data_IF_654537110573
#
_entry.id   IF_654537110573
#
_cell.length_a   1.000
_cell.length_b   1.000
_cell.length_c   1.000
_cell.angle_alpha   90.00
_cell.angle_beta   90.00
_cell.angle_gamma   90.00
#
_symmetry.space_group_name_H-M   'P 1'
#
loop_
_entity.id
_entity.type
_entity.pdbx_description
1 polymer ?
#
# COMPACT_ATOMS: atom_id res chain seq x y z
N UNK A 1 27.18 11.93 21.66
CA UNK A 1 26.79 11.94 20.24
C UNK A 1 26.69 9.78 19.59
N UNK A 2 27.14 9.46 19.91
CA UNK A 2 27.01 7.56 19.38
C UNK A 2 25.81 7.52 20.86
N UNK A 3 26.08 7.33 21.97
CA UNK A 3 25.37 6.92 22.98
C UNK A 3 24.12 7.08 22.62
N UNK A 4 23.41 8.66 22.55
CA UNK A 4 22.19 8.89 22.58
C UNK A 4 21.40 8.20 21.42
N UNK A 5 21.99 7.79 20.56
CA UNK A 5 21.82 7.20 19.28
C UNK A 5 21.16 5.73 19.55
N UNK A 6 21.99 4.89 20.30
CA UNK A 6 21.48 4.19 20.50
C UNK A 6 20.11 3.92 21.55
N UNK A 7 20.55 5.02 22.38
CA UNK A 7 18.85 5.26 23.34
C UNK A 7 17.77 5.56 22.41
N UNK A 8 17.51 6.40 21.33
CA UNK A 8 17.10 6.68 20.33
C UNK A 8 16.37 5.60 19.68
N UNK A 9 17.40 4.74 18.94
CA UNK A 9 16.97 3.30 18.64
C UNK A 9 16.47 2.27 19.40
N UNK A 10 16.68 2.20 20.70
CA UNK A 10 16.61 1.05 21.61
C UNK A 10 15.13 1.61 21.87
N UNK A 11 14.68 3.27 21.97
CA UNK A 11 13.66 3.40 22.45
C UNK A 11 12.68 3.23 20.63
N UNK A 12 13.34 3.31 19.99
CA UNK A 12 11.94 3.42 18.70
C UNK A 12 12.06 1.48 18.67
N UNK A 13 13.02 0.96 18.80
CA UNK A 13 12.67 -0.61 18.96
C UNK A 13 11.41 -0.71 19.94
N UNK A 14 11.62 -0.80 21.43
CA UNK A 14 11.10 -0.87 22.32
C UNK A 14 9.36 -0.44 22.22
N UNK A 15 9.57 0.91 21.52
CA UNK A 15 7.92 1.66 20.88
C UNK A 15 7.48 0.33 20.18
N UNK A 16 8.15 -0.17 19.08
CA UNK A 16 7.94 -1.41 18.30
C UNK A 16 7.77 -2.50 18.98
N UNK A 17 8.22 -3.05 20.09
CA UNK A 17 8.16 -4.20 20.79
C UNK A 17 6.62 -4.18 21.32
N UNK A 18 6.19 -2.66 22.22
CA UNK A 18 5.06 -2.58 22.79
C UNK A 18 3.59 -2.46 22.11
N UNK A 19 3.75 -2.15 20.57
CA UNK A 19 2.68 -1.88 19.78
C UNK A 19 2.36 -3.19 19.12
N UNK A 20 2.67 -4.37 19.12
CA UNK A 20 3.26 -5.40 18.77
C UNK A 20 1.58 -6.55 19.31
N UNK A 21 1.12 -5.86 21.26
CA UNK A 21 0.39 -6.19 22.03
C UNK A 21 -1.03 -5.45 21.89
N UNK A 22 -1.39 -4.68 20.80
CA UNK A 22 -2.69 -4.06 20.56
C UNK A 22 -3.54 -4.72 20.01
N UNK A 23 -4.67 -6.07 20.67
CA UNK A 23 -5.21 -6.58 20.22
C UNK A 23 -6.56 -5.73 19.15
N UNK A 24 -6.42 -6.64 18.10
CA UNK A 24 -6.90 -6.14 17.15
C UNK A 24 -8.65 -6.91 17.58
N UNK A 25 -9.67 -6.48 17.85
CA UNK A 25 -11.05 -6.62 18.24
C UNK A 25 -11.35 -7.15 16.30
N UNK A 26 -12.04 -8.15 16.60
CA UNK A 26 -12.28 -9.02 15.18
C UNK A 26 -13.31 -8.30 14.28
N UNK A 27 -13.49 -6.81 14.97
CA UNK A 27 -13.89 -6.29 13.26
C UNK A 27 -13.00 -6.07 12.16
N UNK A 28 -13.46 -6.75 11.22
CA UNK A 28 -12.26 -6.04 10.14
C UNK A 28 -12.36 -5.09 9.37
N UNK A 29 -12.91 -4.25 9.80
CA UNK A 29 -13.25 -2.42 9.59
C UNK A 29 -11.64 -2.00 9.45
N UNK A 30 -11.41 -2.04 10.73
CA UNK A 30 -10.21 -1.04 11.45
C UNK A 30 -8.84 -1.69 12.01
N UNK A 31 -7.99 -1.95 11.24
CA UNK A 31 -6.69 -2.65 11.39
C UNK A 31 -5.12 -1.88 11.44
N UNK A 32 -4.76 -2.29 12.66
CA UNK A 32 -2.97 -1.59 12.80
C UNK A 32 -2.15 -2.69 12.15
N UNK A 33 -1.77 -1.87 11.23
CA UNK A 33 -0.09 -2.85 10.73
C UNK A 33 1.01 -2.45 10.57
N UNK A 34 1.82 -3.12 10.64
CA UNK A 34 3.51 -3.17 10.06
C UNK A 34 3.87 -3.39 8.58
N UNK A 35 4.82 -1.96 8.47
CA UNK A 35 5.71 -2.41 6.91
C UNK A 35 7.23 -2.44 7.58
N UNK A 36 7.43 -3.39 6.51
CA UNK A 36 9.06 -3.30 6.74
C UNK A 36 9.31 -3.40 5.32
N UNK A 37 10.49 -2.78 4.75
CA UNK A 37 10.98 -2.61 3.45
C UNK A 37 12.55 -2.27 3.29
N UNK A 38 13.32 -3.15 2.09
CA UNK A 38 14.43 -3.13 1.67
C UNK A 38 14.95 -2.25 0.07
N UNK A 39 15.28 -1.32 0.00
CA UNK A 39 15.31 -0.76 -1.57
C UNK A 39 17.04 -1.23 -1.45
N UNK A 40 17.22 -1.36 -2.36
CA UNK A 40 18.52 -1.40 -3.65
C UNK A 40 18.44 0.03 -4.94
N UNK A 41 19.32 0.71 -4.57
CA UNK A 41 19.33 1.98 -5.70
C UNK A 41 20.67 1.38 -6.77
N UNK A 42 20.75 1.61 -8.09
CA UNK A 42 22.05 1.25 -8.57
C UNK A 42 22.07 2.22 -9.61
N UNK A 43 23.26 3.28 -9.80
CA UNK A 43 23.27 4.68 -10.63
C UNK A 43 24.03 3.48 -11.85
N UNK A 44 23.46 3.62 -12.81
CA UNK A 44 24.19 3.18 -14.52
C UNK A 44 24.86 4.50 -14.72
N UNK A 45 24.07 5.82 -15.20
CA UNK A 45 24.78 6.93 -15.40
C UNK A 45 24.24 8.19 -14.44
N UNK A 46 25.16 9.31 -15.40
CA UNK A 46 24.38 10.62 -14.57
C UNK A 46 22.54 10.48 -14.72
N UNK A 47 22.00 10.97 -13.64
CA UNK A 47 20.57 10.88 -13.69
C UNK A 47 19.81 9.97 -13.89
N UNK A 48 20.52 8.28 -14.32
CA UNK A 48 19.87 7.14 -14.47
C UNK A 48 20.03 6.07 -13.51
N UNK A 49 18.90 5.40 -12.71
CA UNK A 49 19.30 4.63 -11.99
C UNK A 49 18.53 3.74 -12.13
N UNK A 50 19.07 2.12 -11.84
CA UNK A 50 18.11 1.18 -11.72
C UNK A 50 17.60 1.01 -10.10
N UNK A 51 16.79 0.30 -9.65
CA UNK A 51 16.31 -0.25 -8.22
C UNK A 51 15.50 -1.41 -8.26
N UNK A 52 15.79 -2.19 -7.04
CA UNK A 52 15.39 -3.33 -6.91
C UNK A 52 14.13 -2.84 -5.08
N UNK A 53 13.45 -3.37 -4.54
CA UNK A 53 12.77 -2.99 -3.78
C UNK A 53 11.82 -3.91 -3.40
N UNK A 54 11.91 -4.83 -1.52
CA UNK A 54 11.06 -5.61 -1.16
C UNK A 54 10.07 -4.86 -0.19
N UNK A 55 8.91 -5.02 0.00
CA UNK A 55 8.06 -4.26 0.84
C UNK A 55 7.47 -5.62 1.56
N UNK A 56 7.82 -5.65 2.73
CA UNK A 56 6.26 -6.73 3.62
C UNK A 56 5.38 -6.11 4.72
N UNK A 57 4.21 -6.55 4.43
CA UNK A 57 3.05 -5.65 5.09
C UNK A 57 2.74 -7.21 6.23
N UNK A 58 2.19 -6.61 7.59
CA UNK A 58 1.60 -7.45 8.35
C UNK A 58 0.31 -6.77 8.87
N UNK A 59 -1.09 -7.26 9.00
CA UNK A 59 -1.98 -6.64 9.47
C UNK A 59 -2.56 -7.64 10.26
N UNK A 60 -3.33 -6.92 11.24
CA UNK A 60 -4.58 -7.43 11.91
C UNK A 60 -3.95 -8.18 13.01
N UNK A 61 -2.77 -8.38 13.54
CA UNK A 61 -2.35 -8.74 14.43
C UNK A 61 -1.63 -9.99 14.52
N UNK A 62 -1.79 -10.32 13.65
CA UNK A 62 -1.00 -11.58 12.79
C UNK A 62 0.17 -12.01 12.65
N UNK A 63 0.94 -13.09 13.13
CA UNK A 63 2.40 -13.18 13.03
C UNK A 63 2.25 -13.97 11.36
N UNK A 64 1.79 -13.06 10.67
CA UNK A 64 1.61 -13.88 9.43
C UNK A 64 1.74 -12.28 8.31
N UNK A 65 2.61 -12.74 7.21
CA UNK A 65 2.84 -11.52 6.24
C UNK A 65 1.67 -11.52 5.21
N UNK A 66 0.37 -10.81 5.42
CA UNK A 66 -0.47 -10.00 4.41
C UNK A 66 0.28 -10.39 3.53
N UNK A 67 1.07 -9.63 2.80
CA UNK A 67 1.39 -9.00 1.53
C UNK A 67 2.73 -9.11 1.01
N UNK A 68 3.21 -9.13 0.17
CA UNK A 68 4.60 -9.22 -0.32
C UNK A 68 4.68 -8.51 -1.22
N UNK A 69 5.46 -7.44 -1.90
CA UNK A 69 5.91 -6.45 -2.77
C UNK A 69 7.26 -6.49 -3.46
N UNK A 70 7.57 -7.64 -4.42
CA UNK A 70 9.01 -7.24 -4.92
C UNK A 70 9.10 -6.06 -6.29
N UNK A 71 9.61 -5.25 -6.21
CA UNK A 71 9.40 -4.31 -7.45
C UNK A 71 11.05 -4.07 -7.96
N UNK A 72 10.53 -3.98 -9.25
CA UNK A 72 12.32 -3.52 -10.04
C UNK A 72 12.06 -2.30 -10.72
N UNK A 73 12.58 -1.35 -10.58
CA UNK A 73 12.28 0.06 -11.20
C UNK A 73 13.18 0.72 -11.95
N UNK A 74 13.01 1.48 -12.57
CA UNK A 74 14.14 2.30 -13.69
C UNK A 74 13.64 3.48 -13.47
N UNK A 75 14.62 4.73 -13.07
CA UNK A 75 14.09 5.93 -13.44
C UNK A 75 15.03 6.84 -14.11
N UNK A 76 14.92 8.08 -14.59
CA UNK A 76 15.59 9.43 -15.15
C UNK A 76 15.16 10.26 -14.51
N UNK A 77 16.52 11.08 -14.29
CA UNK A 77 16.71 12.95 -13.54
C UNK A 77 16.44 13.13 -15.06
N UNK A 78 15.57 14.23 -15.25
CA UNK A 78 15.07 14.86 -16.67
C UNK A 78 15.83 15.86 -16.35
N UNK A 79 15.79 16.74 -15.32
CA UNK A 79 16.15 18.23 -14.53
C UNK A 79 16.29 18.14 -13.42
N UNK A 80 16.88 19.12 -12.67
CA UNK A 80 16.94 19.07 -11.44
C UNK A 80 15.63 19.61 -10.70
N UNK A 81 14.42 19.59 -11.28
CA UNK A 81 13.15 19.51 -10.19
C UNK A 81 12.35 18.45 -11.04
N UNK A 82 12.57 17.45 -12.10
CA UNK A 82 11.58 16.68 -12.90
C UNK A 82 12.26 15.38 -12.81
N UNK A 83 11.48 14.53 -12.55
CA UNK A 83 12.17 13.19 -12.74
C UNK A 83 10.97 11.88 -13.01
N UNK A 84 11.28 11.30 -14.05
CA UNK A 84 10.81 10.13 -14.20
C UNK A 84 11.14 9.03 -13.92
N UNK A 85 10.10 7.86 -13.61
CA UNK A 85 10.35 6.57 -13.32
C UNK A 85 9.18 5.81 -14.02
N UNK A 86 9.68 4.49 -14.30
CA UNK A 86 8.80 2.98 -14.75
C UNK A 86 9.34 1.99 -13.67
N UNK A 87 7.91 0.78 -13.48
CA UNK A 87 8.30 0.00 -12.94
C UNK A 87 7.45 -1.13 -12.78
N UNK A 88 7.99 -2.68 -12.37
CA UNK A 88 7.32 -3.51 -12.38
C UNK A 88 7.16 -4.24 -11.14
N UNK A 89 6.22 -4.63 -10.61
CA UNK A 89 6.20 -5.02 -9.10
C UNK A 89 5.43 -6.36 -9.32
N UNK A 90 5.67 -7.39 -8.47
CA UNK A 90 4.79 -8.75 -8.24
C UNK A 90 4.62 -8.84 -6.90
N UNK A 91 3.16 -9.22 -6.38
CA UNK A 91 2.60 -8.92 -5.57
C UNK A 91 1.94 -10.61 -5.11
N UNK A 92 2.87 -11.01 -4.03
CA UNK A 92 1.94 -11.44 -3.43
C UNK A 92 0.84 -11.39 -2.22
N UNK A 93 -0.52 -11.98 -2.56
CA UNK A 93 -1.40 -11.94 -1.32
C UNK A 93 -1.36 -12.63 -0.70
N UNK A 94 -1.64 -13.22 0.74
CA UNK A 94 -1.27 -14.28 1.29
C UNK A 94 -2.52 -14.18 1.82
N UNK A 95 -3.51 -15.11 1.75
CA UNK A 95 -5.22 -15.35 2.28
C UNK A 95 -5.31 -16.01 3.48
N UNK A 96 -5.92 -16.26 4.37
CA UNK A 96 -6.30 -16.51 5.26
C UNK A 96 -7.93 -16.64 5.64
N UNK A 97 -8.97 -17.66 5.54
CA UNK A 97 -9.92 -17.98 5.29
C UNK A 97 -10.21 -19.26 6.40
N UNK A 98 -11.47 -18.94 7.91
CA UNK A 98 -11.78 -19.73 8.35
C UNK A 98 -12.75 -20.30 8.26
N UNK A 99 -13.28 -21.25 8.23
CA UNK A 99 -14.51 -22.09 7.42
C UNK A 99 -15.16 -22.74 8.66
N UNK A 100 -16.67 -23.15 9.03
CA UNK A 100 -17.10 -24.15 9.78
C UNK A 100 -18.13 -24.97 9.40
N UNK A 101 -17.59 -25.62 8.42
CA UNK A 101 -18.49 -26.94 8.00
C UNK A 101 -19.01 -27.79 9.18
N UNK A 102 -20.70 -27.77 9.29
CA UNK A 102 -20.77 -28.71 10.74
C UNK A 102 -19.81 -28.92 11.57
N UNK A 103 -19.65 -27.33 12.28
CA UNK A 103 -18.84 -27.41 13.57
C UNK A 103 -17.96 -27.45 13.83
N UNK A 104 -16.98 -27.81 12.83
CA UNK A 104 -15.22 -28.18 12.41
C UNK A 104 -14.78 -27.10 11.62
N UNK A 105 -13.97 -26.38 12.65
CA UNK A 105 -13.05 -24.96 12.10
C UNK A 105 -12.28 -25.44 11.23
N UNK A 106 -12.25 -25.60 9.48
CA UNK A 106 -11.13 -25.29 8.81
C UNK A 106 -10.73 -23.82 8.50
N UNK A 107 -9.41 -23.99 8.43
CA UNK A 107 -8.08 -22.86 8.36
C UNK A 107 -8.37 -22.85 6.58
N UNK A 108 -8.58 -22.50 5.49
CA UNK A 108 -7.71 -22.37 4.46
C UNK A 108 -6.89 -21.10 4.36
N UNK A 109 -5.98 -21.43 3.92
CA UNK A 109 -4.89 -20.66 3.19
C UNK A 109 -4.49 -20.46 1.78
N UNK A 110 -3.86 -19.58 1.61
CA UNK A 110 -4.15 -19.54 -0.43
C UNK A 110 -3.35 -18.36 -0.76
N UNK A 111 -1.67 -18.46 -1.57
CA UNK A 111 -1.68 -17.12 -2.28
C UNK A 111 -2.24 -16.64 -3.33
N UNK A 112 -2.42 -15.30 -3.51
CA UNK A 112 -2.52 -14.51 -4.85
C UNK A 112 -2.54 -13.71 -5.23
N UNK A 113 -1.50 -14.11 -6.70
CA UNK A 113 -0.40 -13.26 -7.02
C UNK A 113 -1.03 -12.29 -7.85
N UNK A 114 -0.62 -10.97 -8.04
CA UNK A 114 -1.14 -9.76 -9.26
C UNK A 114 0.21 -9.23 -9.47
N UNK A 115 0.11 -8.73 -11.11
CA UNK A 115 1.29 -8.15 -11.86
C UNK A 115 0.72 -6.63 -11.42
N UNK A 116 1.46 -5.94 -11.36
CA UNK A 116 1.77 -4.30 -11.14
C UNK A 116 2.57 -3.75 -12.47
N UNK A 117 2.08 -2.92 -13.76
CA UNK A 117 3.35 -1.84 -13.73
C UNK A 117 3.00 -0.39 -13.23
N UNK A 118 3.67 0.36 -13.14
CA UNK A 118 3.87 1.79 -13.03
C UNK A 118 4.77 2.36 -13.74
N UNK A 119 4.11 3.53 -13.96
CA UNK A 119 4.63 5.09 -14.25
C UNK A 119 4.66 6.27 -13.61
N UNK A 120 5.81 7.16 -13.01
CA UNK A 120 5.82 8.11 -12.60
C UNK A 120 6.38 9.07 -12.99
N UNK A 121 6.06 10.10 -12.49
CA UNK A 121 6.13 12.00 -12.32
C UNK A 121 6.70 12.56 -11.46
N UNK A 122 7.55 12.89 -11.23
CA UNK A 122 7.91 13.63 -9.92
C UNK A 122 8.56 15.00 -9.99
N UNK A 123 8.06 15.74 -9.75
CA UNK A 123 8.19 17.28 -9.47
C UNK A 123 8.65 17.66 -8.59
N UNK A 124 9.74 18.08 -7.97
CA UNK A 124 10.73 18.76 -6.40
C UNK A 124 10.81 19.75 -6.98
N UNK A 125 10.98 21.05 -5.99
CA UNK A 125 11.40 22.29 -5.86
C UNK A 125 12.18 22.78 -4.20
N UNK A 126 12.73 23.08 -3.96
CA UNK A 126 13.79 23.75 -2.87
C UNK A 126 13.70 24.74 -2.32
N UNK A 127 12.85 25.15 -1.28
CA UNK A 127 12.80 26.58 -0.91
C UNK A 127 13.68 26.79 0.60
N UNK A 128 14.88 27.39 0.93
CA UNK A 128 15.40 27.37 1.59
C UNK A 128 15.94 25.59 2.34
N UNK A 129 15.50 25.26 3.22
CA UNK A 129 15.31 23.91 3.86
C UNK A 129 14.00 23.04 4.01
N UNK A 130 13.17 23.75 2.97
CA UNK A 130 12.06 22.48 2.93
C UNK A 130 12.31 22.32 1.26
N UNK A 131 12.15 21.07 1.13
CA UNK A 131 11.18 20.67 -0.10
C UNK A 131 10.10 19.98 -0.32
N UNK A 132 9.53 20.49 -1.13
CA UNK A 132 7.82 20.61 -1.73
C UNK A 132 8.33 19.01 -3.10
N UNK A 133 7.25 18.34 -3.11
CA UNK A 133 7.03 16.99 -3.94
C UNK A 133 5.58 17.03 -4.76
N UNK A 134 5.88 16.79 -5.57
CA UNK A 134 5.04 16.17 -6.33
C UNK A 134 4.55 15.13 -7.05
N UNK A 135 4.15 13.43 -6.87
CA UNK A 135 4.59 12.98 -7.38
C UNK A 135 3.60 12.32 -8.30
N UNK A 136 2.95 12.27 -9.29
CA UNK A 136 2.16 12.01 -10.16
C UNK A 136 2.18 10.60 -11.24
N UNK A 137 1.17 9.43 -10.38
CA UNK A 137 1.25 7.82 -10.62
C UNK A 137 0.48 7.46 -11.15
N UNK A 138 0.79 6.83 -12.34
CA UNK A 138 -0.18 5.41 -12.80
C UNK A 138 0.24 4.64 -12.86
N UNK A 139 -0.96 3.72 -12.84
CA UNK A 139 -1.00 2.24 -12.04
C UNK A 139 -1.54 1.40 -12.56
N UNK A 140 -1.34 0.60 -13.54
CA UNK A 140 -2.29 -0.53 -13.75
C UNK A 140 -1.70 -2.15 -12.85
N UNK A 141 -2.90 -2.61 -12.17
CA UNK A 141 -2.92 -3.47 -11.68
C UNK A 141 -3.48 -5.06 -11.98
N UNK A 142 -3.20 -6.21 -12.68
CA UNK A 142 -3.50 -7.12 -13.27
C UNK A 142 -4.12 -8.11 -11.77
N UNK A 143 -4.99 -8.69 -11.65
CA UNK A 143 -5.60 -9.69 -10.42
C UNK A 143 -5.71 -11.00 -11.86
N UNK A 144 -5.30 -12.50 -11.29
CA UNK A 144 -4.93 -13.52 -12.27
C UNK A 144 -6.03 -13.85 -11.62
N UNK A 145 -7.02 -13.80 -10.43
CA UNK A 145 -7.85 -14.93 -10.25
C UNK A 145 -9.06 -14.48 -10.75
N UNK A 146 -9.75 -15.49 -10.93
CA UNK A 146 -11.44 -15.15 -11.07
C UNK A 146 -11.95 -15.83 -9.82
N UNK A 147 -12.69 -15.10 -9.10
CA UNK A 147 -13.47 -15.04 -8.06
C UNK A 147 -15.10 -15.58 -8.05
N UNK A 148 -15.55 -14.95 -9.28
CA UNK A 148 -16.65 -15.06 -9.81
C UNK A 148 -17.39 -13.89 -11.05
N UNK A 149 -18.75 -14.15 -11.50
CA UNK A 149 -19.08 -13.37 -12.60
C UNK A 149 -18.79 -11.58 -12.63
N UNK A 150 -18.23 -10.96 -11.64
CA UNK A 150 -17.65 -9.71 -11.61
C UNK A 150 -16.64 -9.60 -10.63
N UNK A 151 -15.54 -10.14 -10.64
CA UNK A 151 -14.84 -10.18 -10.00
C UNK A 151 -13.43 -11.29 -11.28
N UNK A 152 -13.61 -11.24 -12.30
CA UNK A 152 -12.78 -11.73 -13.21
C UNK A 152 -11.09 -11.44 -13.53
N UNK A 153 -10.46 -11.66 -13.91
CA UNK A 153 -9.11 -11.68 -14.36
C UNK A 153 -9.36 -10.20 -14.90
N UNK A 154 -8.33 -8.98 -14.92
CA UNK A 154 -8.76 -7.83 -14.89
C UNK A 154 -7.67 -7.02 -14.49
N UNK A 155 -7.72 -5.95 -15.42
CA UNK A 155 -6.29 -4.72 -15.34
C UNK A 155 -7.23 -3.84 -14.18
N UNK A 156 -6.93 -3.47 -13.36
CA UNK A 156 -7.32 -2.28 -12.04
C UNK A 156 -6.46 -1.17 -12.23
N UNK A 157 -6.90 -0.24 -13.05
CA UNK A 157 -6.16 1.44 -13.18
C UNK A 157 -6.48 2.62 -12.03
N UNK A 158 -5.27 2.48 -11.67
CA UNK A 158 -5.73 4.10 -11.09
C UNK A 158 -4.53 5.05 -11.31
N UNK A 159 -4.88 6.22 -10.42
CA UNK A 159 -4.15 7.59 -10.61
C UNK A 159 -3.73 7.72 -9.07
N UNK A 160 -2.76 8.18 -9.24
CA UNK A 160 -1.93 8.76 -7.16
C UNK A 160 -1.00 9.55 -8.07
N UNK A 161 -1.82 10.46 -7.08
CA UNK A 161 -1.16 11.76 -6.92
C UNK A 161 -0.60 12.03 -5.49
N UNK A 162 0.41 12.36 -5.32
CA UNK A 162 1.25 12.28 -3.62
C UNK A 162 1.95 13.84 -3.81
N UNK A 163 1.16 14.88 -3.23
CA UNK A 163 2.08 15.96 -1.64
C UNK A 163 3.09 15.51 -1.25
N UNK A 164 4.30 15.56 -1.21
CA UNK A 164 5.10 15.73 0.19
C UNK A 164 5.77 16.86 0.05
N UNK A 165 6.06 16.83 1.71
CA UNK A 165 6.56 18.68 2.37
C UNK A 165 8.01 17.87 3.02
N UNK A 166 9.09 17.95 3.18
CA UNK A 166 10.24 17.66 3.90
C UNK A 166 11.26 18.61 4.26
N UNK A 167 11.64 18.66 5.32
CA UNK A 167 12.55 19.60 5.95
C UNK A 167 14.31 19.13 5.87
N UNK A 168 14.73 19.47 5.48
CA UNK A 168 16.12 19.26 5.50
C UNK A 168 17.18 20.13 6.76
N UNK A 169 17.52 19.38 8.01
CA UNK A 169 18.37 20.54 9.00
C UNK A 169 19.65 20.25 8.55
N UNK A 170 20.41 21.53 8.83
CA UNK A 170 21.79 21.88 8.21
C UNK A 170 22.39 21.11 9.53
N UNK A 171 22.72 20.30 10.36
CA UNK A 171 22.92 20.37 11.74
C UNK A 171 23.18 18.42 11.65
N UNK A 172 22.19 17.96 11.40
CA UNK A 172 21.84 16.78 11.66
C UNK A 172 21.35 15.90 10.78
N UNK A 173 21.73 14.12 10.48
CA UNK A 173 21.43 13.98 9.60
C UNK A 173 20.11 13.52 9.24
N UNK A 174 19.02 14.35 10.17
CA UNK A 174 17.32 13.78 10.17
C UNK A 174 16.41 14.89 8.97
N UNK A 175 15.51 13.84 8.11
CA UNK A 175 14.30 14.95 7.53
C UNK A 175 13.28 14.24 7.77
N UNK A 176 12.70 14.82 8.39
CA UNK A 176 11.08 15.11 8.78
C UNK A 176 10.16 15.11 7.57
N UNK A 177 9.80 14.48 7.29
CA UNK A 177 8.48 14.33 6.37
C UNK A 177 7.07 14.43 6.28
N UNK A 178 5.66 14.95 5.86
CA UNK A 178 4.91 14.59 5.37
C UNK A 178 4.23 14.52 4.12
N UNK A 179 3.29 13.56 3.95
CA UNK A 179 2.50 13.34 2.46
C UNK A 179 1.00 13.24 2.91
N UNK A 180 0.69 13.80 1.65
CA UNK A 180 -0.98 13.23 1.01
C UNK A 180 -0.70 12.82 0.09
N UNK A 181 -1.96 12.04 -0.41
CA UNK A 181 -1.64 10.77 -1.24
C UNK A 181 -3.25 10.29 -1.75
N UNK A 182 -4.20 10.81 -2.40
CA UNK A 182 -5.04 10.54 -2.75
C UNK A 182 -4.96 9.56 -3.99
N UNK A 183 -5.75 8.51 -4.10
CA UNK A 183 -5.82 7.43 -5.19
C UNK A 183 -6.98 7.52 -5.94
N UNK A 184 -7.49 8.27 -7.37
CA UNK A 184 -8.64 7.83 -8.23
C UNK A 184 -8.19 6.63 -8.53
N UNK A 185 -9.67 5.54 -8.48
CA UNK A 185 -10.28 4.62 -9.48
C UNK A 185 -10.31 5.04 -10.76
N UNK A 186 -9.69 4.74 -11.79
CA UNK A 186 -10.40 4.78 -13.42
C UNK A 186 -11.41 4.04 -13.86
N UNK A 187 -11.31 2.34 -13.81
CA UNK A 187 -12.29 1.31 -13.95
C UNK A 187 -12.47 0.64 -13.00
N UNK A 188 -13.22 1.34 -12.20
CA UNK A 188 -14.10 1.04 -10.82
C UNK A 188 -15.20 -0.32 -11.35
N UNK A 189 -15.63 -1.11 -10.46
CA UNK A 189 -17.34 -1.51 -10.96
C UNK A 189 -18.14 -0.66 -10.42
N UNK A 190 -18.82 -0.39 -11.63
CA UNK A 190 -19.70 0.20 -11.52
C UNK A 190 -21.20 -0.71 -11.58
N UNK A 191 -22.23 0.02 -10.73
CA UNK A 191 -23.99 -0.50 -10.07
C UNK A 191 -24.87 0.53 -10.79
N UNK A 192 -25.93 -0.66 -10.74
CA UNK A 192 -27.13 0.13 -11.28
C UNK A 192 -27.58 1.52 -9.73
N UNK A 193 -28.36 2.34 -9.98
CA UNK A 193 -28.65 3.42 -9.11
C UNK A 193 -29.54 3.00 -8.29
N UNK A 194 -30.58 1.70 -8.44
CA UNK A 194 -31.36 1.33 -7.47
C UNK A 194 -31.20 0.22 -6.58
N UNK A 195 -29.53 -0.06 -6.93
CA UNK A 195 -28.79 -0.65 -5.82
C UNK A 195 -28.47 0.10 -4.04
N UNK A 196 -27.76 1.39 -4.80
CA UNK A 196 -27.41 2.34 -3.63
C UNK A 196 -27.89 2.47 -2.20
N UNK A 197 -29.24 2.01 -1.90
CA UNK A 197 -30.14 2.51 -1.19
C UNK A 197 -30.65 1.22 0.05
N UNK A 198 -30.96 0.17 -0.55
CA UNK A 198 -31.72 -0.44 0.68
C UNK A 198 -31.35 -2.28 0.81
N UNK A 199 -31.83 -3.10 -0.52
CA UNK A 199 -31.44 -4.31 -0.93
C UNK A 199 -30.72 -4.54 -2.02
N UNK A 200 -29.62 -4.86 -1.85
CA UNK A 200 -28.64 -5.29 -3.18
C UNK A 200 -29.13 -6.77 -3.61
N UNK A 201 -30.05 -7.32 -3.55
CA UNK A 201 -30.62 -8.20 -4.02
C UNK A 201 -30.75 -8.05 -5.73
N UNK A 202 -31.06 -6.82 -6.18
CA UNK A 202 -31.76 -6.63 -7.25
C UNK A 202 -30.17 -5.67 -8.18
N UNK A 203 -29.13 -5.37 -7.65
CA UNK A 203 -28.36 -4.92 -8.25
C UNK A 203 -27.59 -5.52 -9.46
N UNK A 204 -27.87 -4.65 -10.60
CA UNK A 204 -27.09 -4.87 -11.80
C UNK A 204 -25.60 -4.73 -11.75
N UNK A 205 -24.33 -5.09 -12.12
CA UNK A 205 -23.36 -4.55 -12.46
C UNK A 205 -23.27 -4.37 -14.10
N UNK A 206 -23.22 -2.86 -14.18
CA UNK A 206 -22.72 -2.07 -15.36
C UNK A 206 -21.15 -2.72 -15.88
N UNK A 207 -20.84 -3.37 -15.60
CA UNK A 207 -19.21 -3.42 -15.86
C UNK A 207 -18.50 -2.25 -14.98
N UNK A 208 -16.81 -2.36 -15.33
CA UNK A 208 -15.58 -1.66 -14.76
C UNK A 208 -15.58 -0.44 -15.45
N UNK A 209 -16.19 0.94 -15.25
CA UNK A 209 -16.22 1.89 -15.87
C UNK A 209 -16.36 3.15 -15.19
N UNK A 210 -16.66 2.89 -13.69
CA UNK A 210 -16.75 3.62 -12.48
C UNK A 210 -15.06 4.20 -12.39
N UNK A 211 -15.49 5.86 -12.22
CA UNK A 211 -14.30 6.41 -11.73
C UNK A 211 -14.44 7.44 -10.52
N UNK A 212 -14.13 6.69 -9.44
CA UNK A 212 -14.11 7.62 -8.14
C UNK A 212 -12.43 7.56 -6.72
N UNK A 213 -12.72 8.59 -6.42
CA UNK A 213 -11.64 7.78 -5.31
C UNK A 213 -12.02 7.25 -4.48
N UNK A 214 -11.19 5.91 -4.29
CA UNK A 214 -11.56 4.94 -3.08
C UNK A 214 -9.90 4.54 -2.82
N UNK A 215 -9.13 5.79 -1.96
CA UNK A 215 -8.21 5.65 -1.30
C UNK A 215 -7.52 7.18 -1.01
N UNK A 216 -7.36 7.69 0.96
CA UNK A 216 -6.51 8.53 1.00
C UNK A 216 -5.70 8.06 1.89
N UNK A 217 -4.54 8.56 1.82
CA UNK A 217 -3.60 8.72 2.28
C UNK A 217 -2.67 9.46 2.89
N UNK A 218 -2.46 9.38 4.35
CA UNK A 218 -1.81 10.62 5.16
C UNK A 218 -0.29 9.86 5.82
N UNK A 219 0.71 10.22 5.78
CA UNK A 219 1.63 10.01 6.05
C UNK A 219 2.88 11.03 6.98
N UNK A 220 3.21 10.77 8.25
CA UNK A 220 4.90 11.46 8.46
C UNK A 220 5.41 10.53 8.74
N UNK A 221 6.71 10.80 8.68
CA UNK A 221 8.68 10.07 8.72
C UNK A 221 9.28 10.85 9.30
N UNK A 222 10.68 10.27 9.08
CA UNK A 222 11.59 10.61 9.88
C UNK A 222 12.95 9.73 9.05
N UNK A 223 13.58 10.69 7.55
CA UNK A 223 14.51 9.91 7.12
C UNK A 223 15.81 10.18 7.84
N UNK A 224 16.48 9.05 8.03
CA UNK A 224 18.15 8.90 8.97
C UNK A 224 18.87 8.68 7.85
N UNK A 225 19.40 9.79 7.40
CA UNK A 225 20.43 9.51 6.40
C UNK A 225 22.19 8.89 7.48
N UNK A 226 22.10 7.82 7.44
CA UNK A 226 23.43 6.78 7.96
C UNK A 226 24.56 7.30 7.65
N UNK A 227 24.54 7.17 6.06
CA UNK A 227 25.61 8.11 5.63
C UNK A 227 25.13 8.43 4.01
N UNK A 228 26.38 8.96 2.85
CA UNK A 228 25.68 8.88 1.76
C UNK A 228 25.29 7.79 0.96
N UNK A 229 25.42 6.95 1.46
CA UNK A 229 24.72 5.42 0.49
C UNK A 229 23.87 4.46 1.42
N UNK A 230 23.28 4.63 2.62
CA UNK A 230 22.60 3.80 3.64
C UNK A 230 21.68 5.23 4.32
N UNK A 231 20.10 5.23 4.21
CA UNK A 231 19.23 5.29 5.00
C UNK A 231 18.59 4.69 5.32
N UNK A 232 17.72 5.14 6.69
CA UNK A 232 16.66 4.60 7.50
C UNK A 232 15.23 5.31 7.03
N UNK A 233 14.24 4.86 6.95
CA UNK A 233 12.90 5.86 6.89
C UNK A 233 11.87 5.41 8.19
N UNK A 234 11.54 5.93 9.06
CA UNK A 234 10.62 5.69 10.04
C UNK A 234 9.12 6.41 9.50
N UNK A 235 8.24 5.69 9.69
CA UNK A 235 6.90 6.54 9.26
C UNK A 235 6.21 5.93 10.13
N UNK A 236 4.68 6.89 10.25
CA UNK A 236 3.48 5.78 10.55
C UNK A 236 2.79 6.95 9.23
N UNK A 237 1.81 5.74 9.00
CA UNK A 237 0.47 5.85 7.52
C UNK A 237 -0.43 5.42 7.98
N UNK A 238 -1.88 6.46 7.61
CA UNK A 238 -2.86 6.47 7.83
C UNK A 238 -3.17 6.35 6.39
N UNK A 239 -4.70 5.11 6.13
CA UNK A 239 -4.99 4.77 4.99
C UNK A 239 -6.43 4.91 5.03
N UNK A 240 -7.33 6.02 4.47
CA UNK A 240 -9.04 5.34 4.16
C UNK A 240 -8.86 4.58 3.04
N UNK A 241 -9.55 3.49 3.09
CA UNK A 241 -10.34 3.05 2.05
C UNK A 241 -11.26 3.01 1.76
N UNK A 242 -11.79 2.93 0.85
CA UNK A 242 -13.65 3.16 0.11
C UNK A 242 -13.43 1.92 -1.14
N UNK A 243 -14.18 1.28 -1.21
CA UNK A 243 -14.35 0.19 -2.36
C UNK A 243 -15.98 -0.24 -2.06
N UNK A 244 -16.26 -0.08 -3.94
CA UNK A 244 -17.63 -0.73 -3.83
C UNK A 244 -17.80 -2.20 -4.84
N UNK A 245 -16.35 -2.52 -4.40
CA UNK A 245 -16.51 -4.10 -4.77
C UNK A 245 -17.11 -5.12 -4.19
N UNK A 246 -17.97 -5.97 -4.73
CA UNK A 246 -18.55 -6.98 -3.71
C UNK A 246 -17.72 -7.60 -3.26
N UNK A 247 -17.30 -8.21 -1.97
CA UNK A 247 -16.83 -9.24 -1.87
C UNK A 247 -17.57 -10.37 -1.43
N UNK A 248 -17.49 -11.21 -2.13
CA UNK A 248 -18.01 -12.37 -3.03
C UNK A 248 -17.17 -13.69 -1.99
N UNK A 249 -17.83 -13.86 -0.98
CA UNK A 249 -17.34 -15.37 0.33
C UNK A 249 -17.82 -16.45 -0.75
N UNK A 250 -17.09 -17.40 -0.55
CA UNK A 250 -17.46 -18.92 -0.83
C UNK A 250 -17.83 -19.44 0.28
N UNK A 251 -19.48 -19.58 0.32
CA UNK A 251 -20.02 -20.46 1.19
C UNK A 251 -19.70 -22.17 0.84
N UNK A 252 -19.64 -22.61 2.04
CA UNK A 252 -19.70 -24.25 2.46
C UNK A 252 -19.36 -25.21 1.15
N UNK A 253 -18.46 -24.95 0.27
CA UNK A 253 -18.24 -26.12 -0.59
C UNK A 253 -16.66 -25.33 -1.59
N UNK A 254 -15.57 -26.32 -1.72
CA UNK A 254 -14.73 -25.65 -2.20
C UNK A 254 -14.73 -25.64 -4.04
N UNK A 255 -16.02 -26.17 -4.32
CA UNK A 255 -16.64 -25.60 -5.40
C UNK A 255 -18.03 -24.56 -6.27
N UNK A 256 -18.80 -24.09 -4.71
CA UNK A 256 -19.65 -23.19 -5.01
C UNK A 256 -19.11 -22.00 -4.78
N UNK A 257 -19.19 -20.64 -5.39
CA UNK A 257 -19.22 -19.42 -5.19
C UNK A 257 -20.68 -19.27 -4.85
N UNK A 258 -21.59 -18.70 -3.90
CA UNK A 258 -22.58 -18.07 -3.23
C UNK A 258 -22.67 -16.55 -3.25
N UNK A 259 -23.14 -15.61 -4.34
CA UNK A 259 -22.78 -14.66 -3.82
C UNK A 259 -24.42 -14.21 -3.01
N UNK A 260 -23.95 -14.18 -1.90
CA UNK A 260 -25.03 -13.79 -0.61
C UNK A 260 -24.55 -12.23 -0.08
N UNK A 261 -23.00 -11.72 -0.31
CA UNK A 261 -22.97 -10.52 -0.11
C UNK A 261 -23.65 -9.35 -0.32
N UNK A 262 -24.01 -8.94 0.19
CA UNK A 262 -24.78 -7.49 0.03
C UNK A 262 -23.59 -6.21 -0.80
N UNK A 263 -23.83 -5.86 -1.73
CA UNK A 263 -22.86 -4.48 -2.29
C UNK A 263 -23.15 -3.63 -1.01
N UNK A 264 -21.96 -3.91 -0.33
CA UNK A 264 -21.50 -2.94 0.83
C UNK A 264 -20.50 -1.46 -0.21
N UNK A 265 -20.68 -0.73 0.24
CA UNK A 265 -19.18 0.64 0.28
C UNK A 265 -19.01 0.11 1.44
N UNK A 266 -17.47 -0.53 1.30
CA UNK A 266 -17.01 -0.75 2.43
C UNK A 266 -15.58 0.23 2.58
N UNK A 267 -16.00 0.91 3.59
CA UNK A 267 -15.20 2.24 4.19
C UNK A 267 -14.19 1.14 5.44
N UNK A 268 -12.83 1.08 5.11
CA UNK A 268 -11.54 0.79 6.22
C UNK A 268 -10.88 1.33 6.85
N UNK A 269 -10.70 1.79 7.66
CA UNK A 269 -9.34 2.59 8.36
C UNK A 269 -8.22 1.80 8.71
N UNK A 270 -7.06 2.15 8.11
CA UNK A 270 -6.00 1.57 8.99
C UNK A 270 -4.82 2.39 9.14
N UNK A 271 -4.04 2.13 10.06
CA UNK A 271 -3.03 3.00 10.72
C UNK A 271 -1.61 1.87 10.49
N UNK A 272 -0.52 2.53 9.95
CA UNK A 272 0.51 1.45 10.45
C UNK A 272 1.54 2.24 10.29
N UNK A 273 2.70 1.48 10.40
CA UNK A 273 4.06 1.42 11.14
C UNK A 273 4.94 1.02 10.03
N UNK A 274 6.03 2.13 9.54
CA UNK A 274 7.22 1.22 8.31
C UNK A 274 8.28 1.55 8.95
N UNK A 275 8.91 0.90 8.46
CA UNK A 275 10.28 1.20 8.30
C UNK A 275 11.49 0.13 7.13
N UNK A 276 11.72 1.60 6.83
CA UNK A 276 12.58 1.21 5.03
C UNK A 276 14.07 1.83 5.18
N UNK A 277 14.77 0.12 4.80
CA UNK A 277 15.97 0.56 4.45
C UNK A 277 16.65 0.76 3.33
N UNK A 278 17.14 1.57 2.92
CA UNK A 278 17.73 2.03 1.13
C UNK A 278 19.10 2.14 1.60
N UNK A 279 19.51 1.58 0.39
CA UNK A 279 20.94 1.34 -0.29
C UNK A 279 21.41 1.65 -1.28
N UNK A 280 22.49 2.95 -1.84
CA UNK A 280 22.26 3.36 -3.21
C UNK A 280 24.12 3.20 -2.94
N UNK A 281 24.10 2.62 -4.78
CA UNK A 281 25.85 2.54 -5.08
C UNK A 281 26.26 3.82 -6.01
#
# INVERSE_FOLDING_TARGET
MRKILYYALACCVALFASSVNIYADDDDSDSFGARLSGEVDYKIMKGMHVYASEELRFFGGSDFIDRSYSELGFSYKINDHLKAAVSYTAIAVNKKEVIMPDNEEITLQWTEWRHRVSADLTASVKVGQWRFSLRERIQGTYKMRELNNYQQPQMGWVLRSRLKVAYKFRSVPFEPYAYFEPRLLLNGAKWSEESLGKNYENASFLGHKDVYFNRYRCAAGLEWKLNKRNSLDFYMLYDHLYDKEIDARKEGSIKGVVLKAPIHGISSDRLSLGVAYKYSF
#
